data_IF_791352311615
#
_entry.id   IF_791352311615
#
_cell.length_a   1.000
_cell.length_b   1.000
_cell.length_c   1.000
_cell.angle_alpha   90.00
_cell.angle_beta   90.00
_cell.angle_gamma   90.00
#
_symmetry.space_group_name_H-M   'P 1'
#
loop_
_entity.id
_entity.type
_entity.pdbx_description
1 polymer ?
#
# COMPACT_ATOMS: atom_id res chain seq x y z
N UNK A 1 -11.22 -4.41 -17.30
CA UNK A 1 -10.51 -2.92 -17.23
C UNK A 1 -11.03 -2.30 -16.13
N UNK A 2 -11.98 -1.90 -16.61
CA UNK A 2 -12.89 -0.25 -16.18
C UNK A 2 -12.75 -0.93 -14.59
N UNK A 3 -13.71 -1.99 -13.86
CA UNK A 3 -13.50 -2.18 -12.48
C UNK A 3 -12.40 -2.61 -11.78
N UNK A 4 -11.27 -3.23 -12.05
CA UNK A 4 -9.66 -2.92 -11.97
C UNK A 4 -9.30 -1.34 -11.43
N UNK A 5 -9.83 -0.44 -12.73
CA UNK A 5 -9.31 0.72 -12.68
C UNK A 5 -10.23 1.22 -11.22
N UNK A 6 -11.27 1.18 -10.95
CA UNK A 6 -12.14 1.94 -9.85
C UNK A 6 -11.83 0.74 -8.60
N UNK A 7 -11.55 0.07 -8.17
CA UNK A 7 -11.04 -0.22 -7.49
C UNK A 7 -9.45 -0.24 -7.03
N UNK A 8 -8.61 -0.07 -7.79
CA UNK A 8 -7.20 0.45 -7.38
C UNK A 8 -7.21 2.17 -6.83
N UNK A 9 -8.51 2.79 -7.90
CA UNK A 9 -8.29 4.08 -6.90
C UNK A 9 -9.30 4.46 -5.60
N UNK A 10 -9.67 3.38 -5.62
CA UNK A 10 -10.42 3.73 -4.07
C UNK A 10 -9.49 2.83 -3.10
N UNK A 11 -8.52 2.00 -3.73
CA UNK A 11 -7.11 1.26 -2.56
C UNK A 11 -6.48 2.72 -2.42
N UNK A 12 -6.37 3.32 -3.06
CA UNK A 12 -5.31 4.43 -3.60
C UNK A 12 -5.90 5.55 -2.27
N UNK A 13 -7.01 5.81 -2.49
CA UNK A 13 -7.09 7.19 -1.79
C UNK A 13 -7.99 6.96 -0.26
N UNK A 14 -8.19 5.35 -0.14
CA UNK A 14 -8.91 5.31 1.31
C UNK A 14 -8.08 3.84 1.82
N UNK A 15 -7.46 3.45 1.40
CA UNK A 15 -6.49 2.23 1.73
C UNK A 15 -6.08 1.94 3.16
N UNK A 16 -5.26 3.12 3.78
CA UNK A 16 -4.68 3.16 4.88
C UNK A 16 -4.99 3.88 6.27
N UNK A 17 -6.93 3.85 6.48
CA UNK A 17 -7.15 5.23 7.45
C UNK A 17 -6.41 6.50 6.88
N UNK A 18 -6.29 7.00 8.13
CA UNK A 18 -5.74 8.36 7.90
C UNK A 18 -4.43 8.63 7.61
N UNK A 19 -3.84 7.62 6.91
CA UNK A 19 -2.50 7.35 6.21
C UNK A 19 -2.44 7.27 4.67
N UNK A 20 -3.47 6.97 4.02
CA UNK A 20 -4.26 6.85 2.66
C UNK A 20 -3.10 7.88 1.80
N UNK A 21 -3.27 8.99 1.93
CA UNK A 21 -2.06 9.92 1.73
C UNK A 21 -0.67 9.82 1.71
N UNK A 22 -0.07 9.75 2.69
CA UNK A 22 1.39 9.33 3.56
C UNK A 22 1.12 7.83 2.34
N UNK A 23 0.92 7.04 2.23
CA UNK A 23 0.80 5.75 1.55
C UNK A 23 0.86 5.79 0.40
N UNK A 24 0.36 6.76 -0.12
CA UNK A 24 0.32 7.24 -2.07
C UNK A 24 2.05 8.03 -2.07
N UNK A 25 2.24 8.95 -1.44
CA UNK A 25 3.80 9.78 -1.14
C UNK A 25 4.95 8.55 -0.94
N UNK A 26 4.88 7.59 -0.04
CA UNK A 26 6.15 7.03 0.32
C UNK A 26 6.03 5.97 -0.56
N UNK A 27 5.14 5.22 -0.78
CA UNK A 27 4.61 4.14 -1.62
C UNK A 27 4.77 4.06 -2.71
N UNK A 28 3.55 5.21 -3.58
CA UNK A 28 3.31 5.03 -4.73
C UNK A 28 2.80 3.74 -5.63
N UNK A 29 1.65 3.32 -4.52
CA UNK A 29 0.95 2.32 -5.23
C UNK A 29 -0.46 2.17 -4.67
N UNK A 30 -1.53 1.83 -5.78
CA UNK A 30 -2.80 0.94 -5.02
C UNK A 30 -2.87 0.19 -4.01
N UNK A 31 -3.26 0.41 -2.73
CA UNK A 31 -3.16 -0.48 -1.25
C UNK A 31 -4.34 -0.85 -0.57
N UNK A 32 -4.09 -1.37 0.13
CA UNK A 32 -5.23 -2.13 1.27
C UNK A 32 -4.79 -2.40 2.77
N UNK A 33 -4.62 -1.80 3.75
CA UNK A 33 -4.66 -2.51 4.82
C UNK A 33 -5.56 -3.34 5.92
N UNK A 34 -4.69 -3.74 7.21
CA UNK A 34 -6.23 -4.28 7.81
C UNK A 34 -5.37 -4.43 9.50
N UNK A 35 -6.16 -4.66 10.79
CA UNK A 35 -4.84 -3.86 11.89
C UNK A 35 -4.66 -5.99 12.48
N UNK A 36 -4.84 -6.72 11.41
CA UNK A 36 -4.27 -8.15 11.60
C UNK A 36 -2.68 -7.45 11.36
N UNK A 37 -2.04 -6.61 11.04
CA UNK A 37 -0.97 -6.74 10.47
C UNK A 37 -0.65 -6.56 8.95
N UNK A 38 -1.59 -6.92 8.24
CA UNK A 38 -1.65 -7.45 6.49
C UNK A 38 -1.61 -6.04 5.72
N UNK A 39 -0.65 -6.12 4.75
CA UNK A 39 -0.70 -5.00 3.42
C UNK A 39 -0.65 -5.89 2.34
N UNK A 40 -1.52 -5.58 1.32
CA UNK A 40 -1.78 -5.77 -0.07
C UNK A 40 -1.54 -4.77 -1.00
N UNK A 41 -0.48 -4.45 -2.11
CA UNK A 41 -0.32 -3.43 -2.61
C UNK A 41 -0.27 -3.93 -4.12
N UNK A 42 -0.33 -3.12 -5.05
CA UNK A 42 -0.72 -3.34 -6.24
C UNK A 42 -0.21 -2.55 -7.41
N UNK A 43 0.97 -3.08 -8.41
CA UNK A 43 0.95 -2.43 -9.70
C UNK A 43 0.52 -2.79 -10.88
N UNK A 44 -0.18 -1.86 -11.23
CA UNK A 44 -0.85 -2.37 -12.36
C UNK A 44 0.07 -2.72 -13.43
N UNK A 45 -0.46 -4.05 -13.77
CA UNK A 45 0.01 -4.79 -15.17
C UNK A 45 1.30 -5.27 -14.66
N UNK A 46 1.95 -5.11 -13.64
CA UNK A 46 3.36 -5.63 -12.91
C UNK A 46 3.46 -6.56 -11.68
N UNK A 47 2.90 -6.54 -11.07
CA UNK A 47 2.89 -7.02 -9.94
C UNK A 47 1.94 -6.65 -8.56
N UNK A 48 1.78 -7.94 -7.60
CA UNK A 48 1.02 -7.66 -6.49
C UNK A 48 1.74 -8.13 -5.69
N UNK A 49 1.88 -7.31 -4.34
CA UNK A 49 2.66 -7.48 -3.15
C UNK A 49 2.02 -7.89 -1.79
N UNK A 50 2.08 -8.96 -1.15
CA UNK A 50 1.67 -8.77 0.51
C UNK A 50 2.34 -9.09 1.30
N UNK A 51 2.83 -8.12 2.08
CA UNK A 51 3.66 -8.44 3.54
C UNK A 51 2.45 -8.53 4.84
N UNK A 52 2.72 -8.73 5.89
CA UNK A 52 2.19 -9.08 7.31
C UNK A 52 3.29 -9.13 7.96
N UNK A 53 3.26 -8.27 9.35
CA UNK A 53 4.02 -7.89 10.30
C UNK A 53 3.09 -7.24 11.69
N UNK A 54 3.07 -8.09 12.42
CA UNK A 54 1.25 -7.72 13.68
C UNK A 54 1.78 -6.46 14.40
N UNK A 55 2.67 -6.10 14.57
CA UNK A 55 3.12 -4.75 15.15
C UNK A 55 2.57 -3.45 14.53
N UNK A 56 1.48 -2.71 14.96
CA UNK A 56 1.08 -1.52 14.23
C UNK A 56 1.61 -0.13 14.46
N UNK A 57 1.61 0.72 13.66
CA UNK A 57 1.57 2.26 13.80
C UNK A 57 0.54 2.73 14.71
N UNK A 58 1.13 4.05 15.17
CA UNK A 58 -0.26 4.87 15.83
C UNK A 58 -1.72 4.69 14.94
N UNK A 59 -1.64 4.86 13.25
CA UNK A 59 -2.89 4.77 12.79
C UNK A 59 -3.85 3.64 12.48
N UNK A 60 -2.87 2.59 12.88
CA UNK A 60 -3.31 0.86 12.64
C UNK A 60 -2.55 0.18 11.44
N UNK A 61 -1.83 0.70 10.77
CA UNK A 61 -0.97 0.00 9.94
C UNK A 61 0.24 -0.83 10.31
N UNK A 62 0.51 -1.59 9.76
CA UNK A 62 1.96 -2.26 10.36
C UNK A 62 2.92 -1.67 9.85
N UNK A 63 3.86 -1.36 10.82
CA UNK A 63 4.76 -0.60 11.03
C UNK A 63 6.18 -1.02 9.91
N UNK A 64 6.22 -2.49 10.15
CA UNK A 64 7.05 -2.73 9.19
C UNK A 64 6.84 -3.01 8.08
N UNK A 65 5.07 -3.28 7.90
CA UNK A 65 4.69 -3.85 6.07
C UNK A 65 4.47 -2.26 5.70
N UNK A 66 4.72 -1.33 6.03
CA UNK A 66 4.61 0.25 5.51
C UNK A 66 5.92 0.76 5.00
N UNK A 67 7.52 0.09 5.73
CA UNK A 67 8.47 0.61 5.51
C UNK A 67 9.33 -0.88 4.61
N UNK A 68 8.92 -1.92 4.99
CA UNK A 68 9.04 -2.81 3.72
C UNK A 68 8.81 -2.60 2.14
N UNK A 69 7.23 -1.59 1.70
CA UNK A 69 6.93 -1.54 1.12
C UNK A 69 7.74 -0.34 0.19
N UNK A 70 7.78 1.09 1.34
CA UNK A 70 8.21 2.71 0.66
C UNK A 70 10.05 1.78 0.46
N UNK A 71 10.70 1.25 0.90
CA UNK A 71 12.06 0.88 0.46
C UNK A 71 11.97 0.28 -0.71
N UNK A 72 11.14 -1.06 -1.07
CA UNK A 72 10.75 -1.68 -2.36
C UNK A 72 10.67 -1.14 -3.29
N UNK A 73 9.55 0.10 -3.45
CA UNK A 73 9.29 0.51 -4.37
C UNK A 73 9.95 1.78 -5.07
N UNK A 74 10.80 2.24 -3.61
CA UNK A 74 12.12 3.42 -3.54
C UNK A 74 13.20 2.40 -4.68
N UNK A 75 14.20 1.23 -3.97
CA UNK A 75 15.25 0.65 -4.89
C UNK A 75 14.66 0.32 -6.14
N UNK A 76 13.60 -0.48 -6.44
CA UNK A 76 13.05 -1.02 -7.94
C UNK A 76 12.54 0.39 -8.51
N UNK A 77 12.37 1.57 -8.29
CA UNK A 77 11.60 2.77 -8.85
C UNK A 77 10.23 2.23 -9.76
N UNK A 78 10.02 1.41 -8.88
CA UNK A 78 8.16 0.73 -9.00
C UNK A 78 6.94 2.20 -8.11
N UNK A 79 7.28 3.41 -8.51
CA UNK A 79 6.09 4.25 -8.12
C UNK A 79 4.87 4.19 -9.30
N UNK A 80 3.59 4.32 -8.99
CA UNK A 80 2.70 5.05 -10.55
C UNK A 80 2.32 6.20 -10.56
N UNK A 81 3.31 7.13 -9.49
CA UNK A 81 3.61 8.51 -9.79
C UNK A 81 4.87 8.79 -10.34
#
# INVERSE_FOLDING_TARGET
PARSKRINSIMQMCGFYDEAGEFAFKVGLPGKSGVGGGIIAVHPGQYCIAVWSPKLNPNGNSHKGMKVLEELTTRTNSSIF
#
